data_IF_343881466762
#
_entry.id   IF_343881466762
#
_cell.length_a   1.000
_cell.length_b   1.000
_cell.length_c   1.000
_cell.angle_alpha   90.00
_cell.angle_beta   90.00
_cell.angle_gamma   90.00
#
_symmetry.space_group_name_H-M   'P 1'
#
loop_
_entity.id
_entity.type
_entity.pdbx_description
1 polymer ?
#
# COMPACT_ATOMS: atom_id res chain seq x y z
N UNK A 1 -54.70 0.10 -50.41
CA UNK A 1 -54.26 -0.92 -50.78
C UNK A 1 -52.82 -1.28 -50.29
N UNK A 2 -52.03 -1.73 -49.39
CA UNK A 2 -52.14 -3.35 -48.78
C UNK A 2 -52.43 -3.34 -47.18
N UNK A 3 -53.48 -3.54 -46.93
CA UNK A 3 -53.20 -3.88 -45.08
C UNK A 3 -53.03 -5.45 -45.16
N UNK A 4 -51.76 -5.16 -44.37
CA UNK A 4 -50.79 -6.04 -43.78
C UNK A 4 -51.85 -7.66 -43.36
N UNK A 5 -51.73 -8.82 -43.94
CA UNK A 5 -52.66 -9.67 -43.59
C UNK A 5 -52.25 -10.13 -42.00
N UNK A 6 -53.45 -10.02 -41.65
CA UNK A 6 -53.54 -10.06 -39.62
C UNK A 6 -53.21 -12.10 -39.63
N UNK A 7 -52.36 -12.40 -39.63
CA UNK A 7 -51.93 -13.82 -38.80
C UNK A 7 -50.92 -14.22 -38.85
N UNK A 8 -49.77 -13.67 -38.64
CA UNK A 8 -48.66 -13.80 -38.44
C UNK A 8 -48.42 -14.05 -36.95
N UNK A 9 -47.95 -15.10 -36.09
CA UNK A 9 -47.20 -14.64 -34.80
C UNK A 9 -46.28 -13.70 -34.93
N UNK A 10 -46.24 -12.60 -34.03
CA UNK A 10 -44.73 -11.67 -33.88
C UNK A 10 -44.04 -12.33 -32.63
N UNK A 11 -43.23 -13.38 -32.63
CA UNK A 11 -42.40 -13.74 -31.29
C UNK A 11 -42.05 -12.03 -31.07
N UNK A 12 -42.23 -11.66 -29.61
CA UNK A 12 -40.99 -10.63 -29.09
C UNK A 12 -40.17 -11.64 -28.65
N UNK A 13 -38.75 -11.81 -28.05
CA UNK A 13 -38.22 -12.42 -27.49
C UNK A 13 -37.53 -11.26 -26.67
N UNK A 14 -37.93 -11.08 -25.11
CA UNK A 14 -37.46 -10.76 -24.23
C UNK A 14 -36.11 -11.55 -24.27
N UNK A 15 -34.80 -11.03 -24.25
CA UNK A 15 -33.54 -11.60 -24.00
C UNK A 15 -32.79 -10.60 -23.01
N UNK A 16 -32.20 -11.16 -22.29
CA UNK A 16 -31.39 -10.11 -21.24
C UNK A 16 -30.00 -9.92 -22.27
N UNK A 17 -29.85 -8.67 -21.92
CA UNK A 17 -28.60 -7.66 -22.49
C UNK A 17 -27.39 -7.73 -21.45
N UNK A 18 -26.56 -8.70 -21.57
CA UNK A 18 -25.19 -9.03 -21.23
C UNK A 18 -24.33 -7.66 -21.51
N UNK A 19 -24.40 -6.85 -22.21
CA UNK A 19 -23.49 -5.75 -23.04
C UNK A 19 -22.92 -5.10 -21.26
N UNK A 20 -23.81 -4.82 -20.50
CA UNK A 20 -23.30 -3.57 -19.76
C UNK A 20 -22.61 -4.73 -18.38
N UNK A 21 -23.35 -6.03 -18.16
CA UNK A 21 -22.29 -7.36 -16.96
C UNK A 21 -21.31 -7.43 -17.77
N UNK A 22 -20.84 -7.53 -19.22
CA UNK A 22 -19.66 -8.07 -19.58
C UNK A 22 -18.58 -6.81 -19.56
N UNK A 23 -19.21 -5.56 -19.46
CA UNK A 23 -18.27 -3.93 -19.30
C UNK A 23 -17.84 -4.31 -17.91
N UNK A 24 -18.83 -4.30 -17.33
CA UNK A 24 -18.87 -4.36 -15.55
C UNK A 24 -17.60 -5.49 -15.13
N UNK A 25 -17.92 -6.62 -15.77
CA UNK A 25 -16.73 -7.46 -15.30
C UNK A 25 -15.20 -7.56 -16.19
N UNK A 26 -15.54 -6.51 -17.30
CA UNK A 26 -13.92 -6.64 -17.47
C UNK A 26 -13.18 -5.03 -16.72
N UNK A 27 -13.94 -4.41 -16.75
CA UNK A 27 -13.94 -3.50 -15.82
C UNK A 27 -13.45 -3.59 -14.40
N UNK A 28 -13.92 -4.59 -13.67
CA UNK A 28 -13.68 -5.15 -12.63
C UNK A 28 -12.28 -5.62 -12.70
N UNK A 29 -11.97 -7.02 -13.71
CA UNK A 29 -10.78 -7.58 -13.79
C UNK A 29 -9.70 -6.30 -13.85
N UNK A 30 -10.02 -5.86 -14.52
CA UNK A 30 -8.89 -4.10 -15.17
C UNK A 30 -8.37 -3.71 -13.81
N UNK A 31 -9.83 -3.02 -13.10
CA UNK A 31 -9.23 -2.45 -12.14
C UNK A 31 -8.30 -3.47 -10.66
N UNK A 32 -9.27 -4.15 -10.39
CA UNK A 32 -8.73 -5.14 -9.79
C UNK A 32 -7.04 -5.91 -10.10
N UNK A 33 -6.68 -6.34 -11.22
CA UNK A 33 -4.91 -6.43 -11.50
C UNK A 33 -4.26 -4.86 -11.51
N UNK A 34 -4.73 -4.07 -11.64
CA UNK A 34 -4.14 -2.88 -11.42
C UNK A 34 -4.15 -2.10 -10.16
N UNK A 35 -4.94 -2.99 -9.32
CA UNK A 35 -4.56 -2.50 -7.78
C UNK A 35 -3.57 -3.40 -7.24
N UNK A 36 -3.74 -4.83 -7.74
CA UNK A 36 -2.93 -6.03 -7.14
C UNK A 36 -1.67 -5.50 -7.46
N UNK A 37 -1.20 -5.46 -8.62
CA UNK A 37 -0.19 -4.77 -9.57
C UNK A 37 0.30 -3.26 -8.46
N UNK A 38 -0.12 -2.69 -8.42
CA UNK A 38 0.07 -1.78 -7.59
C UNK A 38 0.84 -1.92 -6.11
N UNK A 39 -0.30 -2.62 -5.50
CA UNK A 39 0.03 -3.45 -4.05
C UNK A 39 1.67 -3.63 -4.14
N UNK A 40 1.46 -4.74 -5.03
CA UNK A 40 3.00 -5.20 -5.53
C UNK A 40 3.61 -4.73 -5.87
N UNK A 41 4.27 -3.52 -6.60
CA UNK A 41 4.97 -2.66 -6.47
C UNK A 41 5.72 -1.96 -5.77
N UNK A 42 5.18 -1.88 -4.91
CA UNK A 42 5.13 -0.80 -3.45
C UNK A 42 5.29 -1.85 -2.44
N UNK A 43 5.35 -2.71 -2.40
CA UNK A 43 5.79 -4.16 -1.48
C UNK A 43 6.10 -5.60 -1.45
N UNK A 44 7.12 -5.05 -2.78
CA UNK A 44 7.85 -6.19 -3.48
C UNK A 44 9.33 -6.62 -2.93
N UNK A 45 9.83 -7.37 -2.90
CA UNK A 45 11.32 -7.27 -2.70
C UNK A 45 12.33 -7.93 -4.54
N UNK A 46 13.04 -7.36 -4.96
CA UNK A 46 13.58 -7.82 -5.86
C UNK A 46 14.84 -8.64 -4.96
N UNK A 47 15.02 -9.82 -5.73
CA UNK A 47 15.78 -11.03 -5.37
C UNK A 47 17.37 -10.74 -6.03
N UNK A 48 17.28 -10.20 -7.18
CA UNK A 48 18.35 -9.79 -8.19
C UNK A 48 18.90 -8.66 -7.47
N UNK A 49 18.41 -7.35 -7.33
CA UNK A 49 19.04 -6.51 -6.87
C UNK A 49 19.14 -6.27 -5.28
N UNK A 50 18.78 -7.48 -4.55
CA UNK A 50 18.66 -7.84 -2.78
C UNK A 50 17.79 -6.02 -2.33
N UNK A 51 17.00 -5.45 -3.34
CA UNK A 51 16.30 -3.83 -2.98
C UNK A 51 14.59 -4.26 -2.55
N UNK A 52 14.31 -4.14 -1.33
CA UNK A 52 12.93 -4.07 -0.87
C UNK A 52 12.08 -2.69 -1.25
N UNK A 53 11.22 -2.34 -2.03
CA UNK A 53 10.29 -1.48 -2.21
C UNK A 53 10.20 -0.50 -0.97
N UNK A 54 9.68 -0.14 -0.71
CA UNK A 54 9.02 1.32 0.58
C UNK A 54 8.30 0.67 1.63
N UNK A 55 7.54 0.07 1.39
CA UNK A 55 6.21 -0.81 2.19
C UNK A 55 6.54 -2.18 2.49
N UNK A 56 7.55 -3.14 1.96
CA UNK A 56 8.26 -3.93 1.84
C UNK A 56 7.90 -4.35 3.87
N UNK A 57 7.52 -5.62 4.13
CA UNK A 57 6.87 -5.67 4.99
C UNK A 57 5.90 -4.74 6.12
N UNK A 58 5.45 -4.11 4.94
CA UNK A 58 3.96 -3.29 5.74
C UNK A 58 3.03 -3.82 6.27
N UNK A 59 2.56 -4.14 7.26
CA UNK A 59 1.24 -5.08 7.70
C UNK A 59 -0.08 -4.58 7.19
N UNK A 60 -0.42 -3.58 6.73
CA UNK A 60 -1.56 -2.90 6.11
C UNK A 60 -1.09 -2.98 4.66
N UNK A 61 -0.42 -2.78 3.94
CA UNK A 61 -0.18 -2.92 2.60
C UNK A 61 -0.28 -5.14 2.50
N UNK A 62 0.08 -5.91 3.37
CA UNK A 62 -0.01 -7.08 3.35
C UNK A 62 -1.50 -7.54 3.85
N UNK A 63 -2.07 -6.64 4.53
CA UNK A 63 -3.49 -7.04 5.12
C UNK A 63 -4.44 -6.76 3.87
N UNK A 64 -4.51 -5.47 3.33
CA UNK A 64 -5.50 -5.24 2.52
C UNK A 64 -5.03 -6.78 0.71
N UNK A 65 -4.07 -6.80 0.74
CA UNK A 65 -3.31 -7.73 -0.35
C UNK A 65 -4.54 -9.03 0.28
N UNK A 66 -4.36 -9.49 1.43
CA UNK A 66 -4.86 -10.55 2.04
C UNK A 66 -6.62 -10.26 1.66
N UNK A 67 -6.77 -9.10 2.02
CA UNK A 67 -8.40 -9.08 2.05
C UNK A 67 -8.82 -9.51 0.42
N UNK A 68 -8.27 -8.85 -0.56
CA UNK A 68 -8.72 -8.39 -1.89
C UNK A 68 -8.74 -9.65 -2.42
N UNK A 69 -7.85 -10.90 -2.07
CA UNK A 69 -7.46 -12.34 -2.10
C UNK A 69 -8.45 -12.98 -1.63
N UNK A 70 -8.70 -12.87 -0.79
CA UNK A 70 -9.72 -13.41 0.35
C UNK A 70 -11.34 -13.20 -0.36
N UNK A 71 -11.59 -12.21 -0.73
CA UNK A 71 -12.92 -11.41 -1.24
C UNK A 71 -12.95 -12.46 -2.34
N UNK A 72 -12.15 -12.55 -3.52
CA UNK A 72 -11.98 -12.89 -5.30
C UNK A 72 -11.55 -14.43 -4.70
N UNK A 73 -10.98 -15.09 -3.44
CA UNK A 73 -11.17 -16.24 -3.27
C UNK A 73 -12.35 -17.06 -2.89
N UNK A 74 -13.23 -16.65 -2.04
CA UNK A 74 -14.80 -17.14 -1.64
C UNK A 74 -15.65 -16.95 -2.50
N UNK A 75 -15.47 -16.31 -3.53
CA UNK A 75 -16.02 -15.79 -5.11
C UNK A 75 -15.58 -17.09 -6.45
N UNK A 76 -14.93 -17.99 -6.12
CA UNK A 76 -13.93 -18.63 -6.95
C UNK A 76 -14.61 -19.35 -8.16
N UNK A 77 -15.83 -20.06 -7.52
CA UNK A 77 -16.82 -21.23 -8.05
C UNK A 77 -17.51 -20.16 -9.40
N UNK A 78 -18.09 -19.20 -8.62
CA UNK A 78 -18.58 -18.02 -9.61
C UNK A 78 -18.38 -17.22 -10.87
N UNK A 79 -17.35 -17.11 -10.27
CA UNK A 79 -15.60 -16.58 -11.59
C UNK A 79 -15.90 -17.28 -12.12
N UNK A 80 -15.31 -17.92 -12.22
CA UNK A 80 -15.02 -20.10 -13.02
C UNK A 80 -16.30 -19.91 -14.10
N UNK A 81 -17.67 -19.79 -13.27
CA UNK A 81 -18.54 -20.26 -13.70
C UNK A 81 -19.19 -19.33 -14.91
N UNK A 82 -18.29 -17.75 -14.80
CA UNK A 82 -18.81 -16.72 -16.02
C UNK A 82 -17.69 -16.42 -16.69
N UNK A 83 -16.16 -17.94 -16.52
CA UNK A 83 -15.24 -17.67 -17.48
C UNK A 83 -14.16 -16.58 -16.89
N UNK A 84 -14.33 -16.41 -15.67
CA UNK A 84 -13.15 -15.20 -15.09
C UNK A 84 -12.03 -16.08 -14.18
N UNK A 85 -11.16 -16.68 -14.13
CA UNK A 85 -9.71 -17.26 -14.00
C UNK A 85 -9.35 -16.73 -12.97
N UNK A 86 -8.35 -16.93 -11.66
CA UNK A 86 -7.62 -16.49 -11.16
C UNK A 86 -6.42 -17.28 -11.41
N UNK A 87 -5.34 -16.43 -11.88
CA UNK A 87 -4.08 -16.88 -11.94
C UNK A 87 -2.75 -17.25 -10.52
N UNK A 88 -1.74 -17.86 -10.87
CA UNK A 88 -1.02 -18.20 -9.87
C UNK A 88 -0.21 -16.91 -9.14
N UNK A 89 -0.28 -15.56 -9.60
CA UNK A 89 -0.12 -14.39 -9.52
C UNK A 89 -0.99 -13.75 -8.55
N UNK A 90 -2.52 -14.19 -8.62
CA UNK A 90 -3.53 -13.84 -7.73
C UNK A 90 -4.34 -12.84 -9.07
N UNK A 91 -3.75 -12.82 -10.14
CA UNK A 91 -4.09 -11.62 -11.04
C UNK A 91 -5.69 -12.24 -11.40
N UNK A 92 -6.42 -11.79 -12.03
CA UNK A 92 -7.79 -12.25 -12.92
C UNK A 92 -7.57 -11.98 -14.42
N UNK A 93 -8.42 -13.22 -15.21
CA UNK A 93 -8.28 -13.27 -16.29
C UNK A 93 -9.93 -13.65 -16.90
N UNK A 94 -10.24 -13.21 -17.81
CA UNK A 94 -11.72 -12.73 -18.70
C UNK A 94 -11.23 -13.63 -19.37
N UNK A 95 -12.11 -14.83 -20.04
CA UNK A 95 -12.29 -14.97 -21.04
C UNK A 95 -13.93 -14.67 -21.90
N UNK A 96 -13.83 -14.05 -22.81
CA UNK A 96 -14.96 -12.77 -23.86
C UNK A 96 -15.75 -14.27 -23.73
N UNK A 97 -15.17 -15.17 -25.01
CA UNK A 97 -16.11 -15.78 -25.38
C UNK A 97 -17.20 -16.56 -24.20
N UNK A 98 -16.04 -17.76 -23.15
CA UNK A 98 -16.50 -18.09 -22.34
C UNK A 98 -17.81 -17.39 -21.25
N UNK A 99 -17.37 -15.81 -21.05
CA UNK A 99 -18.00 -15.32 -20.32
C UNK A 99 -19.87 -15.44 -21.25
N UNK A 100 -19.76 -15.02 -22.33
CA UNK A 100 -20.71 -14.90 -23.43
C UNK A 100 -21.96 -16.24 -23.60
N UNK A 101 -20.95 -17.39 -23.89
CA UNK A 101 -21.61 -18.42 -23.16
C UNK A 101 -22.26 -18.82 -22.06
N UNK A 102 -21.88 -18.39 -21.04
CA UNK A 102 -21.89 -18.50 -19.42
C UNK A 102 -23.12 -17.48 -19.57
N UNK A 103 -23.59 -16.20 -19.97
CA UNK A 103 -24.18 -15.24 -20.00
C UNK A 103 -25.26 -15.88 -20.74
N UNK A 104 -25.50 -16.22 -21.71
CA UNK A 104 -26.86 -17.11 -22.25
C UNK A 104 -27.70 -17.90 -21.95
N UNK A 105 -26.53 -19.11 -20.66
CA UNK A 105 -26.74 -20.41 -20.57
C UNK A 105 -27.28 -20.31 -18.99
N UNK A 106 -26.98 -19.17 -18.20
CA UNK A 106 -27.36 -18.81 -16.69
C UNK A 106 -26.34 -17.68 -16.48
N UNK A 107 -27.32 -17.10 -15.83
CA UNK A 107 -26.81 -14.93 -15.71
C UNK A 107 -26.78 -15.51 -14.02
N UNK A 108 -27.28 -16.28 -13.37
CA UNK A 108 -27.47 -16.27 -11.55
C UNK A 108 -26.08 -15.63 -10.99
N UNK A 109 -25.06 -16.47 -11.23
CA UNK A 109 -23.60 -16.05 -11.01
C UNK A 109 -22.86 -14.94 -11.42
N UNK A 110 -23.12 -14.24 -12.50
CA UNK A 110 -23.24 -12.95 -12.43
C UNK A 110 -23.71 -12.14 -11.81
N UNK A 111 -25.39 -11.99 -11.61
CA UNK A 111 -25.89 -11.60 -10.67
C UNK A 111 -25.28 -11.81 -9.10
N UNK A 112 -25.09 -12.96 -8.63
CA UNK A 112 -24.53 -13.22 -7.41
C UNK A 112 -23.27 -12.41 -7.15
N UNK A 113 -22.07 -12.35 -8.05
CA UNK A 113 -21.07 -11.80 -7.83
C UNK A 113 -21.02 -10.04 -7.75
N UNK A 114 -22.05 -9.74 -9.03
CA UNK A 114 -21.88 -8.08 -8.78
C UNK A 114 -23.07 -7.32 -8.75
N UNK A 115 -23.96 -7.79 -8.49
CA UNK A 115 -25.15 -7.55 -7.80
C UNK A 115 -25.89 -7.38 -6.44
N UNK A 116 -26.09 -8.77 -6.56
CA UNK A 116 -26.35 -9.29 -4.57
C UNK A 116 -26.27 -8.30 -3.36
N UNK A 117 -26.19 -8.13 -2.63
CA UNK A 117 -25.76 -7.33 -1.68
C UNK A 117 -25.10 -7.72 -0.61
N UNK A 118 -24.77 -9.53 -1.18
CA UNK A 118 -23.62 -10.36 -0.38
C UNK A 118 -22.65 -10.71 -1.33
N UNK A 119 -22.94 -10.17 -2.68
CA UNK A 119 -21.58 -10.41 -3.42
C UNK A 119 -20.34 -10.24 -3.69
N UNK A 120 -19.11 -10.44 -4.29
CA UNK A 120 -18.08 -9.63 -4.63
C UNK A 120 -18.28 -8.19 -4.21
N UNK A 121 -18.79 -7.35 -5.33
CA UNK A 121 -18.66 -6.05 -5.48
C UNK A 121 -18.95 -5.57 -3.91
N UNK A 122 -20.26 -5.73 -3.74
CA UNK A 122 -20.70 -5.49 -1.86
C UNK A 122 -19.38 -6.08 -0.87
N UNK A 123 -19.27 -7.09 -1.05
CA UNK A 123 -17.74 -7.24 0.16
C UNK A 123 -16.66 -6.38 0.10
N UNK A 124 -16.09 -6.49 -1.42
CA UNK A 124 -14.88 -5.29 -1.58
C UNK A 124 -15.39 -3.86 -1.64
N UNK A 125 -16.38 -3.14 -1.75
CA UNK A 125 -17.12 -1.74 -1.23
C UNK A 125 -16.84 -1.48 0.33
N UNK A 126 -17.52 -2.49 0.87
CA UNK A 126 -17.40 -2.84 2.82
C UNK A 126 -15.82 -2.32 2.95
N UNK A 127 -14.50 -2.77 2.25
CA UNK A 127 -13.26 -3.16 2.40
C UNK A 127 -12.83 -1.85 1.85
N UNK A 128 -12.91 -1.30 0.74
CA UNK A 128 -12.40 0.20 0.13
C UNK A 128 -12.61 0.91 1.40
N UNK A 129 -14.38 1.20 1.73
CA UNK A 129 -15.05 2.46 2.53
C UNK A 129 -13.68 2.40 4.00
N UNK A 130 -13.72 1.20 4.50
CA UNK A 130 -12.90 0.96 5.43
C UNK A 130 -11.28 1.43 6.05
N UNK A 131 -10.43 1.17 4.23
CA UNK A 131 -9.73 1.72 4.23
C UNK A 131 -9.58 3.19 3.19
N UNK A 132 -10.50 3.41 2.90
CA UNK A 132 -10.48 5.01 1.88
C UNK A 132 -11.25 6.18 2.98
N UNK A 133 -12.02 5.55 3.91
CA UNK A 133 -13.32 6.96 4.19
C UNK A 133 -12.23 8.16 5.39
N UNK A 134 -12.29 8.55 5.03
CA UNK A 134 -12.64 10.13 5.95
C UNK A 134 -11.30 9.67 7.58
N UNK A 135 -12.13 8.49 8.20
CA UNK A 135 -11.64 8.27 9.21
C UNK A 135 -10.86 6.80 9.14
N UNK A 136 -10.70 6.61 8.28
CA UNK A 136 -10.30 5.01 7.43
C UNK A 136 -8.47 4.81 7.72
N UNK A 137 -8.34 3.69 7.62
CA UNK A 137 -7.38 3.03 7.46
C UNK A 137 -5.78 4.29 7.01
N UNK A 138 -6.17 4.58 5.96
CA UNK A 138 -5.27 4.65 5.31
C UNK A 138 -5.04 6.65 5.90
N UNK A 139 -6.15 7.20 5.98
CA UNK A 139 -6.13 8.07 6.91
C UNK A 139 -5.16 8.43 8.16
N UNK A 140 -5.78 7.36 9.15
CA UNK A 140 -4.51 7.33 10.55
C UNK A 140 -3.37 6.49 10.02
N UNK A 141 -3.07 6.21 9.10
CA UNK A 141 -1.49 5.95 8.94
C UNK A 141 -1.37 7.72 8.52
N UNK A 142 -1.74 8.12 7.46
CA UNK A 142 -0.92 9.56 6.94
C UNK A 142 -0.64 10.36 7.96
N UNK A 143 -1.84 10.25 8.90
CA UNK A 143 -1.98 10.93 9.92
C UNK A 143 -0.31 11.28 11.01
N UNK A 144 -0.40 9.53 11.21
CA UNK A 144 0.65 9.33 12.30
C UNK A 144 1.97 9.03 11.80
N UNK A 145 2.48 9.46 10.59
CA UNK A 145 3.28 9.19 9.83
C UNK A 145 3.82 10.54 9.44
N UNK A 146 2.92 11.58 9.53
CA UNK A 146 3.36 12.98 9.56
C UNK A 146 3.54 13.08 10.90
N UNK A 147 2.91 12.87 12.22
CA UNK A 147 3.14 12.57 13.50
C UNK A 147 4.58 12.30 13.67
N UNK A 148 5.11 11.37 13.38
CA UNK A 148 6.49 11.07 13.14
C UNK A 148 7.22 11.79 12.56
N UNK A 149 7.22 12.06 11.62
CA UNK A 149 7.77 13.00 10.94
C UNK A 149 8.24 14.59 11.86
N UNK A 150 7.27 15.16 12.12
CA UNK A 150 7.48 16.06 13.42
C UNK A 150 7.64 16.24 14.42
N UNK A 151 7.92 14.25 14.60
CA UNK A 151 8.68 14.10 16.03
C UNK A 151 10.19 14.25 16.01
N UNK A 152 10.50 13.58 14.65
CA UNK A 152 12.08 13.18 14.55
C UNK A 152 12.86 14.66 14.06
N UNK A 153 11.78 15.56 13.29
CA UNK A 153 12.34 16.94 13.44
C UNK A 153 12.73 17.54 14.63
N UNK A 154 11.69 17.22 15.67
CA UNK A 154 12.20 18.05 17.00
C UNK A 154 13.37 17.03 17.52
N UNK A 155 13.87 16.14 17.43
CA UNK A 155 14.53 15.20 17.85
C UNK A 155 15.58 15.34 17.49
N UNK A 156 15.89 15.86 16.04
CA UNK A 156 17.24 16.50 14.94
C UNK A 156 17.44 17.98 15.83
N UNK A 157 16.72 18.50 15.64
CA UNK A 157 16.42 19.71 16.70
C UNK A 157 17.83 19.76 18.02
N UNK A 158 16.62 19.14 18.73
CA UNK A 158 17.50 18.68 20.50
C UNK A 158 18.80 18.04 20.09
N UNK A 159 19.11 17.53 19.47
CA UNK A 159 20.40 16.65 18.90
C UNK A 159 21.25 17.87 18.67
N UNK A 160 21.09 18.39 18.05
CA UNK A 160 22.23 19.04 17.29
C UNK A 160 22.50 20.19 18.40
N UNK A 161 21.45 21.12 19.18
CA UNK A 161 21.37 21.71 19.99
C UNK A 161 22.42 21.15 21.10
N UNK A 162 22.50 19.77 21.37
CA UNK A 162 23.34 19.15 22.64
C UNK A 162 24.41 19.30 21.98
N UNK A 163 24.66 18.99 20.39
CA UNK A 163 26.15 18.80 20.03
C UNK A 163 27.16 19.88 20.00
N UNK A 164 26.60 21.05 19.86
CA UNK A 164 27.03 22.42 20.09
C UNK A 164 27.57 22.84 21.52
N UNK A 165 26.41 22.52 22.27
CA UNK A 165 26.89 22.68 23.99
C UNK A 165 28.27 21.46 24.17
N UNK A 166 28.72 20.48 23.94
CA UNK A 166 29.12 20.17 24.25
C UNK A 166 30.17 19.39 23.20
N UNK A 167 30.33 20.30 22.73
CA UNK A 167 31.66 20.79 21.68
C UNK A 167 31.98 22.32 22.20
N UNK A 168 31.11 23.14 22.79
CA UNK A 168 31.76 24.35 23.21
C UNK A 168 32.57 24.03 24.49
N UNK A 169 32.17 22.92 25.21
CA UNK A 169 32.58 22.32 26.82
C UNK A 169 33.51 22.02 26.11
N UNK A 170 33.86 20.70 24.97
CA UNK A 170 35.12 19.96 24.93
C UNK A 170 36.35 21.54 24.33
N UNK A 171 35.97 22.70 23.88
CA UNK A 171 36.95 23.57 23.85
C UNK A 171 37.04 23.88 24.42
N UNK A 172 36.19 24.54 25.92
CA UNK A 172 36.66 24.85 27.09
C UNK A 172 37.53 24.25 27.43
N UNK A 173 37.25 22.70 28.18
CA UNK A 173 38.38 22.08 28.78
C UNK A 173 39.50 21.57 27.73
N UNK A 174 39.79 21.89 26.43
CA UNK A 174 41.07 21.83 25.88
C UNK A 174 41.88 22.99 26.50
N UNK A 175 41.43 23.97 26.08
CA UNK A 175 42.00 25.52 26.71
C UNK A 175 42.49 25.45 27.87
N UNK A 176 41.80 24.64 28.96
CA UNK A 176 42.23 24.85 30.91
C UNK A 176 43.20 23.62 30.67
N UNK A 177 43.14 23.18 29.94
CA UNK A 177 43.92 21.81 29.69
C UNK A 177 45.86 22.53 29.34
N UNK A 178 45.31 23.01 28.17
CA UNK A 178 46.43 24.03 27.68
C UNK A 178 47.15 25.05 28.49
N UNK A 179 46.23 25.46 29.70
CA UNK A 179 46.80 26.66 30.71
C UNK A 179 47.33 25.98 31.89
N UNK A 180 46.88 24.94 32.50
CA UNK A 180 47.59 23.70 33.31
C UNK A 180 48.60 23.00 32.67
N UNK A 181 48.86 22.55 31.34
CA UNK A 181 50.06 22.30 31.22
C UNK A 181 51.34 23.27 31.18
N UNK A 182 50.59 24.96 30.60
CA UNK A 182 51.95 25.90 30.54
C UNK A 182 52.27 26.08 31.92
N UNK A 183 51.31 26.11 33.07
CA UNK A 183 51.57 26.42 34.54
C UNK A 183 52.71 24.92 35.44
N UNK A 184 52.58 24.22 34.64
CA UNK A 184 52.69 22.49 35.29
C UNK A 184 54.20 23.25 34.57
N UNK A 185 54.73 23.57 33.59
CA UNK A 185 55.93 23.49 32.47
C UNK A 185 56.24 24.83 33.35
N UNK A 186 56.16 25.91 33.90
CA UNK A 186 56.75 27.14 34.92
C UNK A 186 57.35 26.77 35.98
N UNK A 187 56.16 25.84 36.75
CA UNK A 187 56.62 25.02 38.31
C UNK A 187 57.69 23.94 37.95
N UNK A 188 57.81 23.14 36.70
CA UNK A 188 58.70 22.52 36.75
C UNK A 188 60.19 23.02 36.75
N UNK A 189 59.71 24.22 35.54
CA UNK A 189 61.39 25.49 35.86
C UNK A 189 61.65 25.66 37.36
N UNK A 190 60.53 26.47 37.80
CA UNK A 190 60.96 26.72 39.06
C UNK A 190 61.69 26.11 39.85
N UNK A 191 61.20 24.84 39.88
CA UNK A 191 61.85 23.67 40.79
C UNK A 191 63.12 23.49 40.68
N UNK A 192 63.73 23.16 38.80
CA UNK A 192 64.49 22.77 38.50
C UNK A 192 65.16 23.92 39.23
N UNK A 193 65.11 25.37 39.59
CA UNK A 193 66.05 26.48 39.29
C UNK A 193 66.38 26.12 40.77
N UNK A 194 65.38 26.17 41.53
CA UNK A 194 65.59 25.81 43.25
C UNK A 194 66.57 24.96 43.66
N UNK A 195 66.28 23.89 42.73
CA UNK A 195 67.30 22.59 42.92
C UNK A 195 68.34 23.32 42.58
N UNK A 196 68.70 23.65 42.01
CA UNK A 196 70.41 24.43 41.35
C UNK A 196 71.00 24.81 41.50
N UNK A 197 70.85 26.07 42.69
CA UNK A 197 70.86 26.99 43.76
C UNK A 197 70.83 26.45 45.12
N UNK A 198 70.99 25.37 45.27
CA UNK A 198 71.34 24.02 46.59
C UNK A 198 72.25 23.35 46.71
#
# INVERSE_FOLDING_TARGET
TKVGTPDVPQTFTVSADPSVLRTAAKAFVTTYNSATTALKSVSSYNAATKVAAPLNGDPLVRGVSRDLRAQVGASVEDLKAIGITIGTDGLLKMDDAAFDAAMTKDTTPATRLFVDDAGLAAGLDKSLDRLLDADGLLHDRDETLATRTKTIAKQREALDTRMTAVEARYRAQFVALDGLMTQMQSISSYLTQQLANL
#
